data_IF_939437266439
#
_entry.id   IF_939437266439
#
_cell.length_a   1.000
_cell.length_b   1.000
_cell.length_c   1.000
_cell.angle_alpha   90.00
_cell.angle_beta   90.00
_cell.angle_gamma   90.00
#
_symmetry.space_group_name_H-M   'P 1'
#
loop_
_entity.id
_entity.type
_entity.pdbx_description
1 polymer ?
#
# COMPACT_ATOMS: atom_id res chain seq x y z
N UNK A 1 -13.76 1.31 -17.87
CA UNK A 1 -12.54 0.13 -17.29
C UNK A 1 -13.07 0.01 -15.68
N UNK A 2 -13.19 -1.11 -15.92
CA UNK A 2 -13.97 -1.64 -14.03
C UNK A 2 -12.37 -1.88 -13.14
N UNK A 3 -12.50 -0.98 -12.24
CA UNK A 3 -11.40 -1.60 -11.24
C UNK A 3 -11.99 -1.49 -9.92
N UNK A 4 -11.09 -2.55 -9.34
CA UNK A 4 -11.83 -3.10 -7.85
C UNK A 4 -10.97 -2.71 -6.87
N UNK A 5 -10.67 -1.99 -5.73
CA UNK A 5 -10.10 -2.28 -4.53
C UNK A 5 -10.37 -3.09 -3.46
N UNK A 6 -9.23 -4.30 -3.24
CA UNK A 6 -9.63 -5.24 -2.06
C UNK A 6 -9.51 -4.76 -1.01
N UNK A 7 -10.07 -5.28 -0.02
CA UNK A 7 -9.91 -5.19 1.93
C UNK A 7 -8.66 -5.96 1.68
N UNK A 8 -7.33 -5.63 2.31
CA UNK A 8 -6.57 -6.47 3.07
C UNK A 8 -7.49 -7.51 4.50
N UNK A 9 -6.32 -8.60 4.23
CA UNK A 9 -6.74 -9.44 4.97
C UNK A 9 -5.30 -9.76 6.21
N UNK A 10 -4.47 -9.23 5.45
CA UNK A 10 -3.35 -10.03 6.41
C UNK A 10 -3.34 -9.66 7.39
N UNK A 11 -2.76 -10.48 8.78
CA UNK A 11 -2.91 -9.70 9.95
C UNK A 11 -1.74 -8.53 9.95
N UNK A 12 -2.37 -7.14 10.48
CA UNK A 12 -0.98 -6.01 11.44
C UNK A 12 -1.06 -4.98 9.63
N UNK A 13 -1.74 -5.83 8.63
CA UNK A 13 -1.42 -4.90 7.72
C UNK A 13 -2.87 -3.22 7.02
N UNK A 14 -2.35 -2.56 7.92
CA UNK A 14 -3.18 -1.13 7.77
C UNK A 14 -3.47 -0.12 6.52
N UNK A 15 -2.74 -0.16 5.80
CA UNK A 15 -2.44 0.35 4.26
C UNK A 15 -3.52 -0.08 3.93
N UNK A 16 -4.28 0.56 2.68
CA UNK A 16 -5.17 0.12 1.36
C UNK A 16 -4.67 0.70 0.36
N UNK A 17 -4.82 -0.25 -0.70
CA UNK A 17 -4.61 0.14 -2.13
C UNK A 17 -4.74 1.17 -2.69
N UNK A 18 -6.27 2.04 -2.06
CA UNK A 18 -6.44 3.09 -2.74
C UNK A 18 -7.42 4.30 -1.55
N UNK A 19 -7.21 5.46 -1.92
CA UNK A 19 -7.64 6.11 -1.12
C UNK A 19 -9.18 7.41 -1.70
N UNK A 20 -9.92 7.59 -0.88
CA UNK A 20 -10.48 8.75 -1.88
C UNK A 20 -10.41 9.97 -2.28
N UNK A 21 -8.93 10.34 -2.65
CA UNK A 21 -8.95 11.32 -2.82
C UNK A 21 -8.07 10.80 -4.02
N UNK A 22 -7.29 9.70 -4.28
CA UNK A 22 -7.04 8.63 -5.45
C UNK A 22 -8.07 7.90 -6.22
N UNK A 23 -9.18 7.68 -5.48
CA UNK A 23 -10.40 7.07 -6.09
C UNK A 23 -10.97 8.08 -7.07
N UNK A 24 -11.06 9.35 -6.56
CA UNK A 24 -12.09 10.83 -7.24
C UNK A 24 -11.37 10.42 -8.48
N UNK A 25 -9.71 10.89 -8.82
CA UNK A 25 -8.66 10.82 -9.47
C UNK A 25 -9.35 10.01 -10.61
N UNK A 26 -9.27 8.42 -10.71
CA UNK A 26 -10.11 7.69 -11.49
C UNK A 26 -10.92 7.32 -12.14
N UNK A 27 -12.05 8.15 -10.92
CA UNK A 27 -13.90 8.28 -11.45
C UNK A 27 -13.70 8.86 -12.27
N UNK A 28 -12.83 10.35 -12.11
CA UNK A 28 -12.61 11.46 -12.94
C UNK A 28 -12.50 11.30 -14.21
N UNK A 29 -11.24 10.23 -14.62
CA UNK A 29 -10.42 9.93 -15.90
C UNK A 29 -11.81 8.29 -16.14
N UNK A 30 -12.61 8.05 -15.89
CA UNK A 30 -13.55 7.49 -16.69
C UNK A 30 -13.75 6.06 -16.17
N UNK A 31 -12.70 5.84 -14.61
CA UNK A 31 -12.93 4.59 -14.01
C UNK A 31 -14.31 4.05 -13.12
N UNK A 32 -14.54 3.21 -14.04
CA UNK A 32 -15.91 2.36 -13.00
C UNK A 32 -15.22 1.50 -11.89
N UNK A 33 -15.21 2.56 -10.56
CA UNK A 33 -14.42 2.05 -9.20
C UNK A 33 -15.40 0.86 -8.10
N UNK A 34 -15.29 0.02 -8.03
CA UNK A 34 -15.76 -0.83 -7.07
C UNK A 34 -14.40 -0.61 -5.81
N UNK A 35 -15.24 -0.87 -4.29
CA UNK A 35 -14.19 -0.77 -3.94
C UNK A 35 -15.12 -1.59 -2.02
N UNK A 36 -14.12 -2.47 -1.66
CA UNK A 36 -14.91 -3.58 -0.87
C UNK A 36 -14.99 -2.91 0.78
N UNK A 37 -16.20 -3.04 1.19
CA UNK A 37 -16.68 -2.54 2.10
C UNK A 37 -15.67 -2.56 3.26
N UNK A 38 -16.04 -1.46 4.07
CA UNK A 38 -15.26 -1.49 5.22
C UNK A 38 -13.34 -1.95 4.92
N UNK A 39 -13.13 -1.63 3.76
CA UNK A 39 -11.21 -1.16 3.05
C UNK A 39 -10.52 -0.28 3.92
N UNK A 40 -11.49 1.25 3.87
CA UNK A 40 -10.58 2.01 4.74
C UNK A 40 -10.55 2.26 6.17
N UNK A 41 -11.33 1.28 6.61
CA UNK A 41 -11.92 1.25 8.28
C UNK A 41 -10.33 1.52 9.05
N UNK A 42 -9.09 1.03 8.68
CA UNK A 42 -7.94 0.73 9.40
C UNK A 42 -7.31 2.32 9.17
N UNK A 43 -7.75 3.19 8.69
CA UNK A 43 -6.91 4.71 8.66
C UNK A 43 -8.18 5.40 9.10
N UNK A 44 -9.32 5.00 9.26
CA UNK A 44 -10.39 5.47 9.81
C UNK A 44 -11.38 6.40 8.55
N UNK A 45 -11.28 5.51 7.22
CA UNK A 45 -11.78 6.00 6.33
C UNK A 45 -13.34 5.35 6.57
N UNK A 46 -14.33 6.21 5.95
CA UNK A 46 -15.88 5.39 5.88
C UNK A 46 -15.99 4.93 4.31
N UNK A 47 -16.73 4.13 4.24
CA UNK A 47 -17.19 3.50 3.40
C UNK A 47 -18.06 4.96 2.35
N UNK A 48 -18.68 5.47 3.01
CA UNK A 48 -19.22 7.03 2.35
C UNK A 48 -18.41 7.72 1.80
N UNK A 49 -17.01 7.73 2.07
CA UNK A 49 -16.59 8.55 1.99
C UNK A 49 -16.01 8.30 -0.02
N UNK A 50 -15.98 6.95 0.38
CA UNK A 50 -15.56 6.18 -1.26
C UNK A 50 -17.15 6.56 -1.86
N UNK A 51 -18.28 6.46 -1.52
CA UNK A 51 -19.34 6.98 -2.23
C UNK A 51 -19.63 8.34 -2.77
N UNK A 52 -19.40 9.28 -2.12
CA UNK A 52 -18.84 10.63 -2.07
C UNK A 52 -18.25 10.80 -3.03
N UNK A 53 -16.72 9.91 -4.29
CA UNK A 53 -16.12 10.18 -5.23
C UNK A 53 -16.76 9.54 -6.02
N UNK A 54 -17.60 8.94 -5.99
CA UNK A 54 -18.59 8.00 -7.28
C UNK A 54 -18.20 6.51 -7.52
N UNK A 55 -16.96 6.12 -6.63
CA UNK A 55 -16.90 4.88 -6.58
C UNK A 55 -18.56 3.93 -5.99
N UNK A 56 -18.56 2.64 -6.14
CA UNK A 56 -19.50 1.76 -5.76
C UNK A 56 -18.62 1.11 -4.49
N UNK A 57 -19.95 0.68 -3.60
CA UNK A 57 -18.98 0.15 -2.33
C UNK A 57 -19.78 -1.48 -2.17
N UNK A 58 -18.82 -2.52 -2.09
CA UNK A 58 -18.99 -3.72 -2.26
C UNK A 58 -19.41 -4.31 -1.16
N UNK A 59 -20.51 -5.22 -0.74
CA UNK A 59 -20.35 -5.70 0.19
C UNK A 59 -20.11 -7.13 0.61
N UNK A 60 -19.53 -7.47 -0.58
CA UNK A 60 -18.40 -8.81 -0.39
C UNK A 60 -17.46 -8.70 -1.31
N UNK A 61 -16.09 -9.39 -1.34
CA UNK A 61 -15.05 -9.59 -1.62
C UNK A 61 -15.31 -10.47 -3.51
N UNK A 62 -16.02 -11.28 -3.68
CA UNK A 62 -17.37 -11.58 -4.75
C UNK A 62 -17.85 -10.70 -5.86
N UNK A 63 -18.42 -9.57 -5.21
CA UNK A 63 -19.48 -8.71 -5.75
C UNK A 63 -18.47 -7.50 -5.96
N UNK A 64 -17.27 -7.58 -5.10
CA UNK A 64 -16.43 -6.36 -5.41
C UNK A 64 -15.53 -6.95 -7.31
N UNK A 65 -14.87 -8.14 -7.32
CA UNK A 65 -14.43 -8.52 -8.27
C UNK A 65 -15.32 -8.88 -9.83
N UNK A 66 -16.89 -8.98 -8.96
CA UNK A 66 -17.77 -9.15 -10.02
C UNK A 66 -17.39 -8.14 -11.57
N UNK A 67 -17.06 -8.96 -12.57
CA UNK A 67 -16.54 -8.19 -13.88
C UNK A 67 -15.13 -7.24 -13.85
N UNK A 68 -15.05 -7.01 -13.18
CA UNK A 68 -13.75 -5.77 -12.78
C UNK A 68 -12.63 -6.52 -13.95
N UNK A 69 -12.16 -5.48 -13.91
CA UNK A 69 -10.96 -5.78 -15.26
C UNK A 69 -9.45 -5.33 -14.77
N UNK A 70 -9.54 -4.89 -13.50
CA UNK A 70 -8.21 -4.43 -12.85
C UNK A 70 -8.67 -4.42 -11.11
N UNK A 71 -7.19 -5.67 -10.72
CA UNK A 71 -7.87 -5.81 -9.02
C UNK A 71 -6.49 -5.19 -8.32
N UNK A 72 -7.14 -4.58 -7.78
CA UNK A 72 -5.81 -3.60 -6.42
C UNK A 72 -5.92 -4.15 -5.43
N UNK A 73 -4.77 -4.51 -4.95
CA UNK A 73 -4.24 -5.21 -3.56
C UNK A 73 -2.71 -4.44 -3.04
N UNK A 74 -3.23 -4.51 -2.00
CA UNK A 74 -1.09 -4.25 -0.77
C UNK A 74 -0.60 -5.28 -1.41
N UNK A 75 -0.81 -6.65 -1.13
CA UNK A 75 -0.14 -7.69 -0.80
C UNK A 75 -0.32 -8.76 -2.08
N UNK A 76 0.28 -9.59 -2.02
CA UNK A 76 -0.19 -11.01 -3.08
C UNK A 76 -0.97 -11.34 -2.89
N UNK A 77 -1.72 -12.14 -3.66
CA UNK A 77 -3.13 -12.98 -3.25
C UNK A 77 -2.76 -14.38 -2.81
N UNK A 78 -3.71 -14.38 -1.88
CA UNK A 78 -3.47 -16.13 -1.15
C UNK A 78 -4.27 -17.17 -2.42
N UNK A 79 -3.48 -18.48 -2.62
CA UNK A 79 -4.44 -19.33 -3.44
C UNK A 79 -5.74 -18.96 -3.78
N UNK A 80 -6.40 -19.12 -2.80
CA UNK A 80 -7.91 -19.11 -2.68
C UNK A 80 -8.24 -17.88 -3.10
N UNK A 81 -8.03 -16.39 -2.68
CA UNK A 81 -8.08 -15.11 -3.51
C UNK A 81 -8.02 -15.64 -5.29
N UNK A 82 -6.62 -15.91 -5.39
CA UNK A 82 -6.15 -16.61 -7.13
C UNK A 82 -7.47 -17.19 -7.39
N UNK A 83 -7.91 -18.17 -6.77
CA UNK A 83 -9.20 -18.78 -7.28
C UNK A 83 -10.61 -17.89 -7.32
N UNK A 84 -10.79 -16.77 -6.81
CA UNK A 84 -12.23 -15.73 -7.17
C UNK A 84 -11.68 -14.52 -8.29
N UNK A 85 -10.13 -14.78 -8.67
CA UNK A 85 -9.89 -13.92 -9.94
C UNK A 85 -10.93 -14.79 -11.30
N UNK A 86 -10.88 -13.64 -12.26
CA UNK A 86 -11.22 -14.03 -13.82
C UNK A 86 -9.83 -14.01 -14.10
N UNK A 87 -10.45 -14.94 -15.73
CA UNK A 87 -8.90 -15.24 -16.75
C UNK A 87 -9.24 -13.56 -17.45
N UNK A 88 -7.92 -12.73 -17.79
CA UNK A 88 -7.66 -11.79 -18.40
C UNK A 88 -7.98 -10.38 -17.57
N UNK A 89 -8.12 -10.92 -16.38
CA UNK A 89 -7.86 -9.82 -15.17
C UNK A 89 -6.65 -9.38 -14.91
N UNK A 90 -6.56 -8.01 -14.95
CA UNK A 90 -5.11 -7.34 -14.30
C UNK A 90 -4.98 -7.62 -12.86
N UNK A 91 -3.97 -7.49 -12.40
CA UNK A 91 -3.83 -7.99 -11.09
C UNK A 91 -2.97 -7.28 -10.50
N UNK A 92 -2.54 -6.02 -9.48
CA UNK A 92 -1.46 -4.82 -9.18
C UNK A 92 -1.30 -4.99 -7.77
N UNK A 93 -0.44 -5.49 -7.67
CA UNK A 93 0.31 -5.25 -5.88
C UNK A 93 1.76 -5.20 -5.92
N UNK A 94 1.88 -5.48 -4.31
CA UNK A 94 3.32 -6.31 -4.01
C UNK A 94 3.11 -8.29 -4.23
N UNK A 95 4.32 -8.69 -5.35
CA UNK A 95 3.99 -9.89 -5.30
C UNK A 95 5.05 -10.26 -4.98
N UNK A 96 6.34 -10.01 -4.57
CA UNK A 96 7.77 -10.88 -4.39
C UNK A 96 8.06 -11.74 -5.23
N UNK A 97 8.10 -11.78 -6.87
CA UNK A 97 8.16 -12.69 -7.35
C UNK A 97 9.21 -13.62 -7.63
N UNK A 98 10.54 -12.92 -6.99
CA UNK A 98 11.52 -14.26 -6.92
C UNK A 98 11.47 -14.79 -5.60
N UNK A 99 10.61 -14.50 -4.63
CA UNK A 99 10.40 -15.78 -3.46
C UNK A 99 9.26 -16.65 -3.41
N UNK A 100 8.39 -15.98 -4.53
CA UNK A 100 7.28 -16.86 -4.40
C UNK A 100 6.44 -17.22 -5.81
N UNK A 101 7.91 -18.14 -6.15
CA UNK A 101 7.31 -18.37 -7.47
C UNK A 101 6.16 -19.41 -7.82
N UNK A 102 5.64 -19.76 -6.47
CA UNK A 102 4.55 -20.52 -6.63
C UNK A 102 3.00 -19.40 -6.86
N UNK A 103 3.08 -18.93 -6.23
CA UNK A 103 1.93 -17.38 -6.33
C UNK A 103 1.95 -16.98 -7.96
N UNK A 104 3.35 -17.14 -8.79
CA UNK A 104 3.67 -15.86 -9.97
C UNK A 104 2.72 -17.08 -10.67
N UNK A 105 3.33 -18.67 -10.73
CA UNK A 105 2.76 -19.70 -11.42
C UNK A 105 1.01 -19.73 -11.68
N UNK A 106 0.53 -19.80 -10.12
CA UNK A 106 -1.06 -19.66 -10.25
C UNK A 106 -1.52 -18.96 -10.97
N UNK A 107 -1.38 -17.38 -10.69
CA UNK A 107 -1.65 -16.38 -11.62
C UNK A 107 -1.45 -16.53 -13.04
N UNK A 108 -0.53 -16.74 -13.55
CA UNK A 108 -0.60 -17.70 -14.40
C UNK A 108 -1.05 -18.60 -15.57
N UNK A 109 -1.50 -19.56 -14.70
CA UNK A 109 -1.76 -20.88 -14.60
C UNK A 109 -3.16 -20.25 -15.12
N UNK A 110 -4.02 -19.59 -14.32
CA UNK A 110 -5.00 -18.76 -14.19
C UNK A 110 -5.55 -17.38 -15.81
N UNK A 111 -4.07 -17.36 -16.49
CA UNK A 111 -4.46 -16.28 -17.19
C UNK A 111 -4.97 -15.30 -16.63
N UNK A 112 -3.96 -14.68 -15.58
CA UNK A 112 -4.01 -13.27 -14.70
C UNK A 112 -2.80 -12.78 -15.14
N UNK A 113 -3.01 -11.35 -15.63
CA UNK A 113 -1.84 -10.62 -15.58
C UNK A 113 -1.47 -9.56 -14.53
N UNK A 114 -0.07 -10.04 -14.27
CA UNK A 114 0.46 -9.30 -12.93
C UNK A 114 1.45 -8.24 -13.08
N UNK A 115 1.11 -7.05 -12.63
CA UNK A 115 2.10 -5.94 -12.47
C UNK A 115 2.44 -6.16 -10.60
N UNK A 116 3.75 -6.34 -11.03
CA UNK A 116 4.51 -6.34 -9.51
C UNK A 116 4.94 -4.23 -9.51
N UNK A 117 4.44 -4.34 -8.16
CA UNK A 117 4.84 -2.52 -7.20
C UNK A 117 6.48 -2.88 -7.20
N UNK A 118 7.10 -3.71 -6.52
CA UNK A 118 8.26 -3.59 -6.58
C UNK A 118 9.44 -4.22 -7.48
N UNK A 119 8.63 -4.48 -8.87
CA UNK A 119 9.43 -4.50 -9.82
C UNK A 119 9.42 -3.22 -11.11
N UNK A 120 8.68 -2.57 -10.34
CA UNK A 120 8.51 -0.65 -11.53
C UNK A 120 10.09 -0.50 -11.42
N UNK A 121 10.80 -0.02 -12.91
CA UNK A 121 11.96 0.44 -13.10
C UNK A 121 12.25 1.15 -12.60
N UNK A 122 13.31 1.49 -11.98
CA UNK A 122 13.82 2.69 -11.48
C UNK A 122 15.17 3.72 -12.70
N UNK A 123 13.74 4.25 -12.52
CA UNK A 123 13.96 5.54 -13.74
C UNK A 123 13.30 6.78 -13.62
N UNK A 124 13.85 7.94 -14.13
CA UNK A 124 13.44 9.58 -14.24
C UNK A 124 11.78 9.49 -14.21
N UNK A 125 11.07 9.01 -15.47
CA UNK A 125 10.05 8.47 -15.75
C UNK A 125 8.59 7.89 -15.09
N UNK A 126 9.70 6.75 -14.49
CA UNK A 126 8.74 6.02 -13.48
C UNK A 126 9.07 6.26 -12.19
N UNK A 127 9.62 7.63 -11.61
CA UNK A 127 10.09 7.30 -10.05
C UNK A 127 8.28 8.11 -9.12
N UNK A 128 7.32 8.58 -9.93
CA UNK A 128 6.28 9.12 -9.16
C UNK A 128 5.41 7.63 -9.24
N UNK A 129 5.67 6.28 -9.63
CA UNK A 129 4.90 4.95 -9.25
C UNK A 129 6.10 4.32 -8.56
N UNK A 130 6.92 4.71 -8.47
CA UNK A 130 8.16 3.58 -7.41
C UNK A 130 7.31 3.83 -6.20
N UNK A 131 6.91 2.45 -5.59
CA UNK A 131 6.20 2.20 -4.43
C UNK A 131 7.23 1.77 -3.30
N UNK A 132 8.21 1.29 -3.74
CA UNK A 132 9.55 0.91 -2.60
C UNK A 132 10.17 2.32 -2.19
N UNK A 133 10.53 2.81 -2.84
CA UNK A 133 10.84 4.41 -2.68
C UNK A 133 9.78 5.10 -1.66
N UNK A 134 8.51 5.18 -1.60
CA UNK A 134 7.49 5.76 -1.09
C UNK A 134 7.15 5.23 0.34
N UNK A 135 7.43 4.04 0.03
CA UNK A 135 7.61 3.10 1.72
C UNK A 135 8.54 2.89 2.54
N UNK A 136 9.89 2.78 1.81
CA UNK A 136 11.10 2.68 2.45
C UNK A 136 11.21 4.51 3.54
N UNK A 137 10.78 5.82 2.56
CA UNK A 137 10.28 6.64 2.95
C UNK A 137 10.03 7.17 4.61
N UNK A 138 8.79 6.80 4.23
CA UNK A 138 8.22 6.43 5.82
C UNK A 138 8.61 5.88 6.29
N UNK A 139 9.39 4.85 6.24
CA UNK A 139 9.53 2.99 7.63
C UNK A 139 10.84 4.08 7.61
N UNK A 140 11.91 5.44 7.04
CA UNK A 140 12.68 6.04 7.54
C UNK A 140 12.43 6.55 8.80
N UNK A 141 11.04 7.66 8.42
CA UNK A 141 10.86 8.61 9.81
C UNK A 141 10.11 7.77 11.00
N UNK A 142 9.44 6.74 10.36
CA UNK A 142 8.78 6.00 11.48
C UNK A 142 9.89 5.03 12.78
N UNK A 143 11.11 4.97 12.06
CA UNK A 143 11.96 4.55 12.79
C UNK A 143 12.74 5.20 13.64
N UNK A 144 12.45 6.66 13.44
CA UNK A 144 12.72 7.97 14.19
C UNK A 144 12.10 8.09 15.69
N UNK A 145 10.98 7.71 14.88
CA UNK A 145 9.84 8.03 15.81
C UNK A 145 9.63 7.05 16.79
N UNK A 146 9.93 5.76 16.32
CA UNK A 146 9.94 4.36 17.25
C UNK A 146 11.17 4.61 18.40
N UNK A 147 12.74 4.94 17.47
CA UNK A 147 13.75 5.37 18.44
C UNK A 147 13.32 5.85 19.35
N UNK A 148 12.73 7.30 19.15
CA UNK A 148 12.48 8.43 20.24
C UNK A 148 11.58 8.09 21.28
N UNK A 149 10.37 7.49 21.09
CA UNK A 149 9.77 6.55 22.20
C UNK A 149 10.22 5.70 22.98
N UNK A 150 11.12 4.83 22.40
CA UNK A 150 12.42 3.98 23.37
C UNK A 150 13.25 4.55 23.52
N UNK A 151 13.67 6.11 23.57
CA UNK A 151 14.77 6.52 24.38
C UNK A 151 14.82 6.94 25.58
N UNK A 152 15.41 6.50 26.19
CA UNK A 152 15.59 7.09 27.81
C UNK A 152 16.09 8.61 27.84
N UNK A 153 16.23 9.25 26.70
CA UNK A 153 16.79 10.39 26.90
C UNK A 153 16.50 11.18 25.64
N UNK A 154 16.25 12.51 25.43
CA UNK A 154 15.49 13.22 24.64
C UNK A 154 16.49 13.40 23.16
N UNK A 155 15.90 13.66 22.32
CA UNK A 155 16.93 13.97 21.28
C UNK A 155 17.51 15.13 21.11
N UNK A 156 16.86 16.43 20.92
CA UNK A 156 17.42 17.57 20.97
C UNK A 156 18.31 18.01 22.25
N UNK A 157 19.12 18.90 22.24
CA UNK A 157 20.09 19.60 22.91
C UNK A 157 19.06 20.17 23.76
N UNK A 158 18.41 20.45 25.17
CA UNK A 158 17.78 21.64 25.66
C UNK A 158 18.50 22.42 26.49
N UNK A 159 18.68 23.31 26.49
CA UNK A 159 19.17 24.70 27.79
C UNK A 159 18.17 25.07 28.16
N UNK A 160 17.97 24.69 30.00
CA UNK A 160 16.59 25.04 30.81
C UNK A 160 17.23 26.04 31.72
N UNK A 161 16.26 26.66 32.86
CA UNK A 161 17.07 27.19 34.07
C UNK A 161 17.59 26.09 34.87
N UNK A 162 16.75 25.09 34.23
CA UNK A 162 17.44 23.81 35.63
C UNK A 162 18.75 22.57 35.31
N UNK A 163 19.78 23.81 33.53
CA UNK A 163 20.34 23.15 33.39
C UNK A 163 20.70 22.56 31.97
N UNK A 164 21.91 22.31 31.44
CA UNK A 164 21.70 21.97 30.03
C UNK A 164 21.84 20.24 29.28
N UNK A 165 20.70 19.45 29.09
CA UNK A 165 20.78 17.98 28.42
C UNK A 165 21.17 18.21 27.22
N UNK A 166 22.60 17.04 27.26
CA UNK A 166 23.04 17.08 26.17
C UNK A 166 22.11 16.06 24.77
N UNK A 167 22.65 16.68 23.84
CA UNK A 167 21.62 15.75 23.04
C UNK A 167 22.17 14.01 22.74
N UNK A 168 21.09 13.53 21.99
CA UNK A 168 21.33 12.14 21.87
C UNK A 168 22.27 12.01 20.33
N UNK A 169 23.25 10.72 20.18
CA UNK A 169 23.89 10.86 19.01
C UNK A 169 23.01 9.61 18.51
N UNK A 170 22.22 9.75 17.12
CA UNK A 170 21.99 8.76 16.11
C UNK A 170 23.60 8.30 14.74
N UNK A 171 23.13 6.99 14.88
CA UNK A 171 24.15 6.78 14.07
C UNK A 171 23.20 5.29 13.15
N UNK A 172 23.50 5.75 11.53
CA UNK A 172 22.33 5.35 10.53
C UNK A 172 23.62 4.94 9.75
N UNK A 173 23.33 2.99 9.78
CA UNK A 173 23.84 2.54 8.76
C UNK A 173 22.47 2.25 7.44
N UNK A 174 23.42 2.65 6.47
CA UNK A 174 23.03 2.63 5.09
C UNK A 174 22.15 4.03 4.50
N UNK A 175 22.56 4.39 3.46
CA UNK A 175 22.10 5.62 2.88
C UNK A 175 21.21 5.73 1.98
N UNK A 176 20.05 4.44 1.89
CA UNK A 176 19.15 4.82 1.11
C UNK A 176 18.41 5.58 1.28
N UNK A 177 17.13 5.35 0.62
CA UNK A 177 15.81 6.33 1.13
C UNK A 177 15.53 5.98 2.11
N UNK A 178 15.31 5.01 2.96
CA UNK A 178 14.78 4.99 4.51
C UNK A 178 15.87 5.93 5.73
N UNK A 179 17.31 5.53 4.95
CA UNK A 179 18.28 6.01 6.08
C UNK A 179 18.82 7.43 5.88
N UNK A 180 18.37 8.03 4.68
CA UNK A 180 18.01 9.56 4.44
C UNK A 180 17.38 10.43 5.36
N UNK A 181 15.88 9.80 4.99
CA UNK A 181 14.67 10.04 5.65
C UNK A 181 15.00 9.91 7.39
#
# INVERSE_FOLDING_TARGET
>A
MKIAAMKETKPGENRIPLIPATADKLVKLGATLVVQSGMGQTLGLEDDAYRKVGATVADSAESCLDGAQVVLRMHKPSADQIGQLSEGQVHISYLDPFQDQATVRELAAKGISAISLEMIPRSTIAQKMDVVSSQANLAGYAAVVIAADRLEKILPMMSTPAGTISPSRVFVIGAGVAGLQ
#
